data_IF_298171875700
#
_entry.id   IF_298171875700
#
_cell.length_a   1.000
_cell.length_b   1.000
_cell.length_c   1.000
_cell.angle_alpha   90.00
_cell.angle_beta   90.00
_cell.angle_gamma   90.00
#
_symmetry.space_group_name_H-M   'P 1'
#
loop_
_entity.id
_entity.type
_entity.pdbx_description
1 polymer ?
#
# COMPACT_ATOMS: atom_id res chain seq x y z
N UNK A 1 -17.47 -9.54 14.99
CA UNK A 1 -16.98 -9.28 16.32
C UNK A 1 -15.50 -8.08 15.77
N UNK A 2 -15.89 -6.57 16.80
CA UNK A 2 -15.25 -5.44 16.67
C UNK A 2 -13.79 -6.45 17.43
N UNK A 3 -12.60 -6.17 16.46
CA UNK A 3 -11.20 -6.11 17.42
C UNK A 3 -11.15 -5.23 18.82
N UNK A 4 -10.71 -5.99 20.01
CA UNK A 4 -10.53 -5.11 20.61
C UNK A 4 -9.63 -3.93 20.65
N UNK A 5 -10.13 -3.04 20.51
CA UNK A 5 -9.59 -1.41 20.46
C UNK A 5 -9.70 -0.82 21.25
N UNK A 6 -8.76 -0.56 22.22
CA UNK A 6 -8.65 -0.02 23.45
C UNK A 6 -8.62 1.59 22.66
N UNK A 7 -10.18 2.28 23.15
CA UNK A 7 -10.42 3.52 22.23
C UNK A 7 -9.59 4.66 23.53
N UNK A 8 -9.03 4.03 24.65
CA UNK A 8 -8.81 4.73 25.88
C UNK A 8 -7.64 5.73 25.47
N UNK A 9 -7.65 6.62 26.63
CA UNK A 9 -6.53 7.68 26.78
C UNK A 9 -4.87 7.48 26.46
N UNK A 10 -4.81 6.47 26.87
CA UNK A 10 -3.31 5.47 26.80
C UNK A 10 -3.01 5.35 24.99
N UNK A 11 -4.26 5.32 23.98
CA UNK A 11 -3.81 5.27 22.73
C UNK A 11 -2.88 6.74 21.98
N UNK A 12 -3.07 7.57 22.53
CA UNK A 12 -2.58 8.91 21.90
C UNK A 12 -1.02 8.56 22.26
N UNK A 13 -1.01 8.54 23.51
CA UNK A 13 0.61 8.10 23.85
C UNK A 13 1.59 7.15 23.13
N UNK A 14 1.18 5.81 22.30
CA UNK A 14 1.53 4.99 22.11
C UNK A 14 1.62 5.58 20.58
N UNK A 15 0.72 6.14 20.12
CA UNK A 15 1.06 7.58 18.64
C UNK A 15 2.14 7.90 19.05
N UNK A 16 2.20 8.68 19.62
CA UNK A 16 3.47 9.75 19.81
C UNK A 16 4.45 9.12 20.17
N UNK A 17 4.49 8.16 20.77
CA UNK A 17 5.66 6.84 20.79
C UNK A 17 6.31 6.74 19.29
N UNK A 18 5.27 6.03 18.65
CA UNK A 18 5.76 5.87 17.15
C UNK A 18 6.38 6.28 16.26
N UNK A 19 5.48 7.66 16.59
CA UNK A 19 6.12 8.74 15.80
C UNK A 19 7.45 9.70 15.96
N UNK A 20 7.45 9.28 17.03
CA UNK A 20 8.78 10.24 17.87
C UNK A 20 10.16 8.91 17.54
N UNK A 21 9.86 7.79 17.36
CA UNK A 21 10.37 6.42 16.81
C UNK A 21 11.23 6.91 15.63
N UNK A 22 9.49 6.77 14.47
CA UNK A 22 9.74 7.23 12.97
C UNK A 22 10.86 8.26 12.93
N UNK A 23 10.57 9.51 13.46
CA UNK A 23 11.31 11.01 13.93
C UNK A 23 12.76 10.69 13.90
N UNK A 24 12.98 9.98 14.83
CA UNK A 24 14.67 9.52 15.52
C UNK A 24 15.65 8.59 14.01
N UNK A 25 14.66 7.97 13.87
CA UNK A 25 14.95 6.75 12.74
C UNK A 25 15.66 7.66 11.91
N UNK A 26 14.21 8.28 10.99
CA UNK A 26 14.49 9.44 9.98
C UNK A 26 15.43 10.54 10.29
N UNK A 27 15.87 10.45 11.22
CA UNK A 27 17.13 12.13 11.22
C UNK A 27 18.10 11.88 10.55
N UNK A 28 18.30 12.90 9.65
CA UNK A 28 19.55 13.04 8.86
C UNK A 28 19.55 12.22 7.68
N UNK A 29 17.99 12.05 7.19
CA UNK A 29 17.63 11.39 6.16
C UNK A 29 16.40 12.66 5.40
N UNK A 30 16.27 12.55 3.96
CA UNK A 30 15.26 13.11 3.37
C UNK A 30 14.34 13.09 3.62
N UNK A 31 13.37 12.13 3.69
CA UNK A 31 12.07 11.48 4.48
C UNK A 31 11.90 10.44 5.31
N UNK A 32 11.21 10.54 6.47
CA UNK A 32 11.02 9.63 7.86
C UNK A 32 10.26 8.41 7.96
N UNK A 33 9.46 8.55 6.33
CA UNK A 33 8.26 7.58 6.17
C UNK A 33 7.62 7.77 4.46
N UNK A 34 6.95 6.62 4.14
CA UNK A 34 6.36 6.92 3.00
C UNK A 34 4.70 6.64 3.05
N UNK A 35 4.26 7.25 2.14
CA UNK A 35 2.60 7.10 2.13
C UNK A 35 2.05 6.80 0.81
N UNK A 36 1.60 5.56 1.04
CA UNK A 36 0.43 5.59 -0.51
C UNK A 36 -0.66 6.55 -0.64
N UNK A 37 -0.56 7.17 -1.79
CA UNK A 37 -1.27 7.95 -2.18
C UNK A 37 -2.24 7.83 -3.02
N UNK A 38 -4.25 7.81 -3.59
CA UNK A 38 -4.91 6.92 -4.44
C UNK A 38 -6.00 8.38 -4.72
N UNK A 39 -5.63 9.21 -4.31
CA UNK A 39 -6.70 9.90 -4.79
C UNK A 39 -7.86 10.45 -3.89
N UNK A 40 -8.05 9.22 -2.81
CA UNK A 40 -9.12 9.23 -2.09
C UNK A 40 -8.77 9.83 -0.81
N UNK A 41 -9.99 9.98 -0.24
CA UNK A 41 -10.20 10.71 1.43
C UNK A 41 -8.81 10.31 2.48
N UNK A 42 -8.98 8.89 2.06
CA UNK A 42 -8.43 8.35 3.88
C UNK A 42 -6.93 8.51 3.55
N UNK A 43 -6.46 8.29 2.27
CA UNK A 43 -4.47 8.36 2.09
C UNK A 43 -4.62 9.96 1.98
N UNK A 44 -5.28 10.70 1.56
CA UNK A 44 -5.24 12.26 1.62
C UNK A 44 -5.46 12.81 3.00
N UNK A 45 -6.02 12.36 3.97
CA UNK A 45 -6.44 12.90 5.46
C UNK A 45 -4.90 12.41 6.30
N UNK A 46 -4.60 11.31 5.78
CA UNK A 46 -3.42 10.75 6.44
C UNK A 46 -2.08 11.18 6.51
N UNK A 47 -2.15 11.73 4.67
CA UNK A 47 -0.90 12.59 4.68
C UNK A 47 -1.22 14.15 5.31
N UNK A 48 -2.27 14.50 5.31
CA UNK A 48 -1.91 15.66 6.02
C UNK A 48 -1.93 15.53 7.50
N UNK A 49 -2.59 14.42 8.15
CA UNK A 49 -2.38 14.61 9.81
C UNK A 49 -0.74 14.01 9.59
N UNK A 50 -0.16 13.28 8.93
CA UNK A 50 1.22 12.92 9.21
C UNK A 50 1.97 14.26 9.01
N UNK A 51 1.75 15.09 8.25
CA UNK A 51 2.41 16.46 7.63
C UNK A 51 2.28 17.38 9.02
N UNK A 52 1.30 18.08 8.91
CA UNK A 52 0.85 18.89 9.40
C UNK A 52 0.93 18.81 11.39
N UNK A 53 -0.16 17.98 11.60
CA UNK A 53 -0.06 17.23 12.70
C UNK A 53 0.91 16.32 13.82
N UNK A 54 1.44 16.07 13.16
CA UNK A 54 2.54 14.90 13.39
C UNK A 54 4.14 15.57 13.16
N UNK A 55 4.17 16.05 12.19
CA UNK A 55 5.66 16.84 11.56
C UNK A 55 6.45 15.64 10.95
N UNK A 56 5.76 14.86 10.64
CA UNK A 56 6.15 13.86 9.51
C UNK A 56 6.93 13.97 7.99
N UNK A 57 8.33 13.94 7.86
CA UNK A 57 8.44 14.12 6.42
C UNK A 57 7.97 12.91 5.58
N UNK A 58 6.98 12.66 5.00
CA UNK A 58 6.46 11.91 3.93
C UNK A 58 6.64 11.58 2.79
N UNK A 59 7.54 10.83 2.15
CA UNK A 59 7.32 10.43 0.79
C UNK A 59 6.40 10.36 0.13
N UNK A 60 5.40 11.21 -0.70
CA UNK A 60 4.48 10.33 -0.98
C UNK A 60 4.25 9.37 -2.56
N UNK A 61 3.41 8.35 -2.37
CA UNK A 61 3.83 7.50 -3.62
C UNK A 61 2.81 7.05 -4.11
N UNK A 62 2.31 6.61 -5.56
CA UNK A 62 1.38 6.51 -6.64
C UNK A 62 1.69 5.43 -7.04
N UNK A 63 0.92 4.23 -7.39
CA UNK A 63 0.86 3.33 -8.42
C UNK A 63 -0.30 3.63 -9.66
N UNK A 64 0.34 4.43 -10.73
CA UNK A 64 -0.42 3.80 -12.03
C UNK A 64 -0.40 2.75 -12.62
N UNK A 65 -1.77 1.87 -12.15
CA UNK A 65 -2.36 0.76 -13.35
C UNK A 65 -3.40 1.23 -14.24
N UNK A 66 -3.45 2.22 -14.76
CA UNK A 66 -4.21 2.83 -15.71
C UNK A 66 -5.11 2.72 -15.70
N UNK A 67 -5.94 2.88 -14.29
CA UNK A 67 -7.38 2.42 -13.86
C UNK A 67 -7.60 3.90 -13.17
N UNK A 68 -6.41 5.24 -12.80
CA UNK A 68 -6.77 6.09 -12.12
C UNK A 68 -7.67 7.20 -13.08
N UNK A 69 -8.94 7.89 -12.08
CA UNK A 69 -9.77 9.10 -13.04
C UNK A 69 -9.09 10.09 -12.84
N UNK A 70 -9.64 11.16 -13.55
CA UNK A 70 -8.95 12.73 -13.78
C UNK A 70 -9.21 12.93 -12.22
N UNK A 71 -10.15 12.74 -11.44
CA UNK A 71 -10.30 13.42 -9.87
C UNK A 71 -9.53 13.06 -9.42
N UNK A 72 -8.87 11.66 -9.41
CA UNK A 72 -8.08 10.97 -8.44
C UNK A 72 -6.54 11.79 -8.43
N UNK A 73 -5.95 11.93 -9.85
CA UNK A 73 -4.99 12.52 -10.38
C UNK A 73 -5.03 14.02 -9.78
N UNK A 74 -6.07 14.83 -10.31
CA UNK A 74 -6.25 16.07 -9.97
C UNK A 74 -6.65 15.89 -8.21
N UNK A 75 -6.73 15.02 -7.64
CA UNK A 75 -6.60 15.31 -5.74
C UNK A 75 -5.31 14.84 -5.05
N UNK A 76 -4.53 14.09 -6.21
CA UNK A 76 -3.07 13.79 -5.30
C UNK A 76 -2.18 15.23 -6.47
N UNK A 77 -2.53 16.07 -7.30
CA UNK A 77 -1.84 17.07 -7.19
C UNK A 77 -1.89 18.06 -6.19
N UNK A 78 -3.45 18.16 -5.97
CA UNK A 78 -3.60 19.91 -5.06
C UNK A 78 -3.48 19.08 -3.57
N UNK A 79 -2.75 17.47 -3.20
CA UNK A 79 -2.29 17.65 -1.87
C UNK A 79 -1.11 17.53 -2.21
N UNK A 80 -0.42 17.28 -2.93
CA UNK A 80 1.35 17.43 -3.32
C UNK A 80 1.57 19.26 -3.20
N UNK A 81 0.78 19.65 -3.99
CA UNK A 81 1.53 21.02 -3.84
C UNK A 81 0.92 22.03 -2.98
N UNK A 82 -0.60 21.57 -2.22
CA UNK A 82 -0.69 22.37 -0.82
C UNK A 82 -0.13 22.06 0.42
N UNK A 83 0.57 20.72 0.20
CA UNK A 83 1.45 20.54 1.78
C UNK A 83 3.22 20.51 1.55
N UNK A 84 3.06 20.94 0.24
CA UNK A 84 4.62 20.70 -0.34
C UNK A 84 5.37 19.61 -0.50
N UNK A 85 5.19 18.50 -0.87
CA UNK A 85 5.64 17.11 -0.64
C UNK A 85 5.92 16.90 -1.70
N UNK A 86 7.25 15.87 -1.79
CA UNK A 86 7.39 15.01 -3.01
C UNK A 86 6.71 14.04 -3.19
N UNK A 87 6.07 13.68 -4.51
CA UNK A 87 5.30 12.79 -5.04
C UNK A 87 6.47 11.62 -5.86
N UNK A 88 6.50 10.57 -6.19
CA UNK A 88 6.83 9.33 -6.70
C UNK A 88 5.98 8.77 -7.31
N UNK A 89 5.64 8.58 -8.89
CA UNK A 89 5.02 7.75 -9.76
C UNK A 89 5.48 6.50 -9.82
N UNK A 90 4.98 5.49 -9.59
CA UNK A 90 5.50 4.37 -10.55
C UNK A 90 4.37 3.90 -11.54
N UNK A 91 4.59 3.88 -12.88
CA UNK A 91 4.08 3.31 -13.50
C UNK A 91 3.92 1.66 -14.26
N UNK A 92 2.94 1.20 -13.84
CA UNK A 92 2.59 -0.15 -14.20
C UNK A 92 2.52 -0.74 -15.85
N UNK A 93 3.50 -1.49 -15.93
CA UNK A 93 3.40 -2.26 -17.48
C UNK A 93 1.74 -2.91 -17.69
N UNK A 94 0.53 -1.55 -18.73
CA UNK A 94 -0.54 -1.88 -19.06
C UNK A 94 -1.30 -2.76 -19.52
N UNK A 95 -0.19 -3.58 -20.49
CA UNK A 95 -0.50 -4.53 -21.01
C UNK A 95 -0.90 -5.88 -19.81
N UNK A 96 0.65 -6.16 -19.11
CA UNK A 96 0.34 -6.93 -18.19
C UNK A 96 -0.70 -7.00 -17.10
N UNK A 97 -0.46 -5.86 -16.53
CA UNK A 97 -1.46 -5.45 -15.17
C UNK A 97 -3.18 -6.06 -15.76
N UNK A 98 -3.69 -5.37 -16.95
CA UNK A 98 -4.85 -5.38 -18.00
C UNK A 98 -4.96 -7.15 -18.24
N UNK A 99 -3.97 -8.04 -18.93
CA UNK A 99 -4.22 -9.44 -19.00
C UNK A 99 -4.24 -10.15 -17.92
N UNK A 100 -3.33 -9.57 -16.19
CA UNK A 100 -3.60 -10.22 -15.44
C UNK A 100 -5.20 -10.18 -14.43
N UNK A 101 -5.86 -8.55 -14.75
CA UNK A 101 -6.93 -7.86 -14.21
C UNK A 101 -8.17 -9.24 -15.30
N UNK A 102 -8.17 -9.79 -16.48
CA UNK A 102 -8.90 -9.97 -17.27
C UNK A 102 -8.81 -11.33 -16.50
N UNK A 103 -7.58 -12.31 -16.53
CA UNK A 103 -7.31 -13.38 -15.76
C UNK A 103 -8.49 -13.77 -14.66
N UNK A 104 -8.27 -12.69 -13.90
CA UNK A 104 -8.95 -12.85 -12.68
C UNK A 104 -10.18 -12.76 -12.78
N UNK A 105 -10.88 -11.98 -13.91
CA UNK A 105 -12.28 -11.75 -13.75
C UNK A 105 -12.95 -13.35 -15.03
N UNK A 106 -11.88 -13.47 -15.35
CA UNK A 106 -12.03 -15.00 -15.93
C UNK A 106 -12.40 -15.94 -15.14
N UNK A 107 -11.59 -16.07 -13.99
CA UNK A 107 -11.74 -16.91 -13.13
C UNK A 107 -12.72 -16.54 -11.50
N UNK A 108 -13.49 -15.78 -11.76
CA UNK A 108 -14.70 -15.43 -11.34
C UNK A 108 -14.44 -15.84 -9.99
N UNK A 109 -13.00 -15.91 -9.29
CA UNK A 109 -13.33 -15.40 -7.78
C UNK A 109 -14.11 -14.52 -6.57
N UNK A 110 -14.12 -14.08 -6.14
CA UNK A 110 -14.76 -13.03 -5.23
C UNK A 110 -13.53 -11.69 -5.06
N UNK A 111 -12.47 -12.00 -4.93
CA UNK A 111 -11.75 -11.29 -4.69
C UNK A 111 -10.48 -10.74 -6.10
N UNK A 112 -11.40 -9.55 -6.80
CA UNK A 112 -11.08 -8.96 -7.94
C UNK A 112 -9.97 -8.14 -7.89
N UNK A 113 -10.01 -7.61 -6.61
CA UNK A 113 -8.77 -6.41 -6.39
C UNK A 113 -7.13 -7.12 -6.61
N UNK A 114 -6.93 -8.33 -6.30
CA UNK A 114 -6.05 -8.66 -6.39
C UNK A 114 -4.81 -7.69 -7.09
N UNK A 115 -4.66 -8.37 -8.39
CA UNK A 115 -4.03 -7.74 -8.68
C UNK A 115 -3.29 -6.28 -9.25
N UNK A 116 -3.79 -5.42 -8.59
CA UNK A 116 -3.99 -4.23 -8.11
C UNK A 116 -3.62 -3.73 -7.16
N UNK A 117 -3.82 -4.80 -5.94
CA UNK A 117 -3.15 -4.59 -4.43
C UNK A 117 -1.82 -5.11 -4.72
N UNK A 118 -1.36 -6.38 -5.46
CA UNK A 118 -0.21 -6.57 -5.86
C UNK A 118 0.43 -5.41 -6.40
N UNK A 119 0.32 -5.28 -7.75
CA UNK A 119 0.80 -4.39 -8.09
C UNK A 119 1.65 -2.76 -6.80
N UNK A 120 0.07 -2.17 -6.39
CA UNK A 120 0.62 -1.45 -5.48
C UNK A 120 1.27 -2.07 -4.05
N UNK A 121 1.16 -2.92 -3.57
CA UNK A 121 2.35 -3.24 -2.59
C UNK A 121 3.68 -3.78 -3.04
N UNK A 122 3.94 -4.55 -3.90
CA UNK A 122 4.92 -4.70 -4.97
C UNK A 122 5.78 -3.80 -4.87
N UNK A 123 5.39 -2.53 -5.40
CA UNK A 123 6.48 -1.44 -6.02
C UNK A 123 6.61 -0.57 -4.82
N UNK A 124 5.76 -0.10 -3.90
CA UNK A 124 6.17 0.56 -2.85
C UNK A 124 7.08 -0.54 -1.65
N UNK A 125 7.05 -1.79 -1.83
CA UNK A 125 8.10 -2.44 -0.79
C UNK A 125 9.37 -2.04 -1.13
N UNK A 126 9.45 -2.74 -2.79
CA UNK A 126 10.70 -2.47 -3.72
C UNK A 126 11.32 -0.96 -3.73
N UNK A 127 10.35 0.17 -4.05
CA UNK A 127 10.97 1.25 -3.65
C UNK A 127 11.18 2.07 -2.34
N UNK A 128 10.42 1.55 -1.40
CA UNK A 128 10.64 1.66 0.23
C UNK A 128 12.35 1.01 0.51
N UNK A 129 12.17 0.11 -0.16
CA UNK A 129 13.63 -0.34 0.25
C UNK A 129 14.97 0.21 -0.79
N UNK A 130 14.49 0.50 -1.86
CA UNK A 130 16.16 0.90 -2.44
C UNK A 130 16.05 2.33 -1.60
N UNK A 131 15.20 3.48 -1.39
CA UNK A 131 15.49 4.41 -0.28
C UNK A 131 15.71 4.13 0.86
N UNK A 132 15.76 2.96 1.34
CA UNK A 132 16.13 2.69 2.56
C UNK A 132 15.32 3.50 3.58
N UNK A 133 13.95 3.06 3.61
CA UNK A 133 13.08 3.94 4.18
C UNK A 133 12.29 2.70 4.74
N UNK A 134 12.29 2.76 5.87
CA UNK A 134 11.72 1.57 7.05
C UNK A 134 10.00 1.64 7.27
N UNK A 135 9.67 2.67 7.65
CA UNK A 135 8.30 3.07 7.68
C UNK A 135 7.12 3.51 6.10
N UNK A 136 6.01 2.49 6.46
CA UNK A 136 4.89 2.38 5.24
C UNK A 136 3.86 3.01 6.62
N UNK A 137 3.04 4.34 5.92
CA UNK A 137 1.79 4.33 6.59
C UNK A 137 0.96 4.47 5.42
N UNK A 138 -0.22 3.52 5.70
CA UNK A 138 -1.52 3.47 4.94
C UNK A 138 -2.53 4.06 5.59
N UNK A 139 -3.40 4.49 4.56
CA UNK A 139 -4.88 5.38 4.89
C UNK A 139 -5.91 3.94 5.23
N UNK A 140 -5.49 3.14 5.27
CA UNK A 140 -6.85 1.91 5.75
C UNK A 140 -7.38 1.79 6.92
N UNK A 141 -8.74 2.21 6.99
CA UNK A 141 -9.50 2.10 8.00
C UNK A 141 -10.10 1.13 8.67
N UNK A 142 -10.45 0.94 9.40
CA UNK A 142 -11.44 -0.10 10.40
C UNK A 142 -12.74 -0.25 10.14
N UNK A 143 -13.33 1.05 10.01
CA UNK A 143 -14.46 0.84 9.96
C UNK A 143 -14.92 0.10 8.35
N UNK A 144 -14.48 0.49 7.32
CA UNK A 144 -14.73 0.41 5.63
C UNK A 144 -13.91 -0.62 5.83
N UNK A 145 -12.76 -1.44 6.00
CA UNK A 145 -12.03 -2.13 5.70
C UNK A 145 -11.97 -3.58 6.45
N UNK A 146 -12.45 -3.46 7.52
CA UNK A 146 -11.89 -4.59 8.58
C UNK A 146 -14.02 -5.66 8.63
N UNK A 147 -14.10 -5.41 7.35
CA UNK A 147 -15.59 -6.15 7.18
C UNK A 147 -15.07 -7.82 7.02
N UNK A 148 -15.24 -8.43 7.76
CA UNK A 148 -14.98 -10.10 7.68
C UNK A 148 -15.71 -10.91 6.22
N UNK A 149 -15.14 -11.07 5.20
CA UNK A 149 -16.15 -11.83 4.06
C UNK A 149 -16.65 -13.21 5.05
N UNK A 150 -17.52 -13.26 4.04
CA UNK A 150 -18.16 -14.44 4.66
C UNK A 150 -17.30 -15.60 4.71
N UNK A 151 -17.30 -16.71 5.12
CA UNK A 151 -16.15 -18.63 5.56
C UNK A 151 -16.27 -18.73 4.25
N UNK A 152 -17.87 -18.86 3.43
CA UNK A 152 -17.94 -19.70 2.09
C UNK A 152 -17.25 -18.92 0.93
N UNK A 153 -17.00 -18.04 0.83
CA UNK A 153 -16.14 -16.87 0.60
C UNK A 153 -14.65 -17.51 0.15
N UNK A 154 -14.20 -18.40 0.92
CA UNK A 154 -12.99 -18.72 1.25
C UNK A 154 -11.83 -17.40 1.68
N UNK A 155 -11.09 -17.75 2.44
CA UNK A 155 -10.10 -16.55 2.72
C UNK A 155 -8.20 -16.88 2.11
N UNK A 156 -8.60 -15.92 1.08
CA UNK A 156 -7.36 -16.07 0.29
C UNK A 156 -6.03 -14.75 1.02
N UNK A 157 -5.17 -15.32 0.96
CA UNK A 157 -3.86 -14.48 1.02
C UNK A 157 -3.48 -13.39 -0.05
N UNK A 158 -4.04 -11.94 -0.18
CA UNK A 158 -4.09 -11.10 -1.16
C UNK A 158 -2.66 -10.94 -1.52
N UNK A 159 -1.57 -11.09 -1.35
CA UNK A 159 -0.33 -11.23 -2.03
C UNK A 159 0.34 -12.27 -2.15
N UNK A 160 -0.41 -13.39 -2.55
CA UNK A 160 0.36 -15.00 -2.98
C UNK A 160 0.75 -14.85 -4.19
N UNK A 161 2.14 -15.18 -4.36
CA UNK A 161 2.58 -15.40 -5.59
C UNK A 161 2.04 -16.43 -6.16
N UNK A 162 2.24 -17.41 -6.07
CA UNK A 162 1.58 -19.03 -6.46
C UNK A 162 0.41 -18.88 -6.40
N UNK A 163 -0.61 -18.53 -6.08
CA UNK A 163 -2.40 -18.21 -6.47
C UNK A 163 -2.53 -17.12 -7.82
N UNK A 164 -1.63 -16.06 -7.74
CA UNK A 164 -1.68 -15.14 -8.66
C UNK A 164 -1.05 -16.09 -10.00
N UNK A 165 0.02 -16.59 -10.23
CA UNK A 165 0.30 -17.27 -11.12
C UNK A 165 -0.11 -18.70 -11.36
N UNK A 166 -0.92 -19.02 -10.55
CA UNK A 166 -2.09 -19.96 -10.89
C UNK A 166 -3.06 -19.93 -12.00
N UNK A 167 -3.57 -18.47 -11.40
CA UNK A 167 -4.80 -18.08 -12.31
C UNK A 167 -4.24 -17.51 -13.72
N UNK A 168 -3.17 -16.47 -13.53
CA UNK A 168 -2.44 -15.92 -14.82
C UNK A 168 -2.19 -17.71 -15.58
N UNK A 169 -1.65 -18.15 -14.81
CA UNK A 169 -1.15 -19.33 -16.16
C UNK A 169 -2.44 -19.87 -16.93
N UNK A 170 -3.59 -20.31 -16.30
CA UNK A 170 -4.84 -20.79 -16.68
C UNK A 170 -5.60 -19.88 -17.84
N UNK A 171 -5.67 -18.24 -17.24
CA UNK A 171 -6.45 -17.36 -18.19
C UNK A 171 -5.44 -16.34 -18.82
N UNK A 172 -3.98 -16.30 -18.33
CA UNK A 172 -3.71 -15.20 -18.90
C UNK A 172 -3.42 -15.00 -20.67
N UNK A 173 -2.69 -14.32 -21.35
CA UNK A 173 -2.54 -14.55 -22.68
C UNK A 173 -1.01 -14.40 -23.49
N UNK A 174 -1.15 -13.13 -22.08
CA UNK A 174 0.99 -12.66 -22.28
C UNK A 174 1.74 -12.68 -21.25
N UNK A 175 2.67 -13.12 -21.42
CA UNK A 175 3.67 -13.47 -20.24
C UNK A 175 4.09 -11.82 -19.18
N UNK A 176 3.86 -12.71 -17.83
CA UNK A 176 3.93 -11.28 -17.26
C UNK A 176 6.00 -10.70 -17.06
N UNK A 177 6.20 -10.26 -17.34
CA UNK A 177 7.81 -9.82 -17.64
C UNK A 177 8.13 -8.43 -16.48
N UNK A 178 7.31 -8.03 -16.23
CA UNK A 178 7.74 -6.33 -15.91
C UNK A 178 6.94 -6.12 -14.36
N UNK A 179 5.65 -6.97 -14.50
CA UNK A 179 4.87 -6.60 -13.16
C UNK A 179 5.41 -7.52 -12.24
N UNK A 180 5.39 -6.89 -11.39
CA UNK A 180 6.33 -6.96 -10.01
C UNK A 180 5.23 -7.87 -9.06
N UNK A 181 5.32 -9.04 -8.69
CA UNK A 181 5.14 -10.19 -7.72
C UNK A 181 6.06 -10.32 -6.39
N UNK A 182 6.03 -9.56 -5.31
CA UNK A 182 6.41 -10.12 -3.90
C UNK A 182 5.61 -11.47 -3.66
N UNK A 183 6.80 -12.22 -2.89
CA UNK A 183 6.97 -13.57 -2.43
C UNK A 183 6.32 -13.94 -1.07
N UNK A 184 5.67 -13.95 -0.50
CA UNK A 184 4.65 -13.71 0.88
C UNK A 184 5.99 -13.89 2.11
N UNK A 185 6.83 -15.17 1.70
CA UNK A 185 7.74 -15.12 1.97
C UNK A 185 9.03 -14.41 2.20
N UNK A 186 9.14 -13.40 1.17
CA UNK A 186 10.13 -12.30 1.29
C UNK A 186 9.36 -11.10 1.92
N UNK A 187 8.12 -11.26 1.54
CA UNK A 187 7.47 -10.19 2.06
C UNK A 187 7.57 -10.15 3.84
N UNK A 188 7.34 -11.29 4.42
CA UNK A 188 7.32 -11.66 6.04
C UNK A 188 8.44 -11.68 6.15
N UNK A 189 9.47 -11.95 5.79
CA UNK A 189 10.58 -12.63 6.44
C UNK A 189 11.90 -11.03 6.07
N UNK A 190 12.27 -11.34 4.75
CA UNK A 190 12.63 -10.13 4.54
C UNK A 190 12.91 -8.94 4.80
N UNK A 191 11.29 -8.64 4.49
CA UNK A 191 11.38 -6.63 4.74
C UNK A 191 10.80 -6.47 6.09
N UNK A 192 9.90 -7.50 6.79
CA UNK A 192 9.81 -7.05 8.27
C UNK A 192 10.54 -7.27 9.24
N UNK A 193 11.93 -8.61 9.13
CA UNK A 193 12.29 -9.01 9.77
C UNK A 193 13.89 -8.53 9.65
N UNK A 194 14.25 -8.69 8.56
CA UNK A 194 15.43 -8.47 8.55
C UNK A 194 15.65 -7.08 8.32
N UNK A 195 15.14 -6.51 7.32
CA UNK A 195 15.09 -4.71 7.08
C UNK A 195 14.34 -4.20 8.05
N UNK A 196 13.91 -4.79 8.97
CA UNK A 196 13.18 -3.88 9.90
C UNK A 196 11.79 -2.85 9.23
N UNK A 197 11.54 -3.01 8.51
CA UNK A 197 10.45 -1.96 7.85
C UNK A 197 8.99 -2.54 8.29
N UNK A 198 8.31 -1.68 8.98
CA UNK A 198 7.13 -1.53 9.73
C UNK A 198 5.91 -1.07 8.87
N UNK A 199 4.83 -1.32 8.52
CA UNK A 199 3.63 -0.97 7.96
C UNK A 199 2.73 -0.74 9.28
N UNK A 200 2.15 0.67 9.09
CA UNK A 200 1.60 1.37 10.29
C UNK A 200 0.09 1.82 9.30
N UNK A 201 -0.84 0.87 9.99
CA UNK A 201 -2.35 1.54 9.59
C UNK A 201 -2.89 2.47 10.64
#
# INVERSE_FOLDING_TARGET
>A
ILPDWNNGKGRENELFRKVKKIKKEGFGKEFDCIIGVSGGLDSSYLTYIATEKLGLRPLLFHVDAGWNTDKAVGNIEKLVDGLGLNLYTDVINWEEIKDLQVSFFKSQIPHQDIPQDTAFFSTLYKFARKHKIKYILTGGNFSTECIREPEEWGAYPGIDKTFILDIHSKYGEIPLKDFSIIDVFVYKVFYKYILGMTVFK
#
